data_IF_889791152624
#
_entry.id   IF_889791152624
#
_cell.length_a   1.000
_cell.length_b   1.000
_cell.length_c   1.000
_cell.angle_alpha   90.00
_cell.angle_beta   90.00
_cell.angle_gamma   90.00
#
_symmetry.space_group_name_H-M   'P 1'
#
loop_
_entity.id
_entity.type
_entity.pdbx_description
1 polymer ?
#
# COMPACT_ATOMS: atom_id res chain seq x y z
N UNK A 1 -31.25 34.17 78.31
CA UNK A 1 -31.50 32.90 78.66
C UNK A 1 -30.32 32.45 77.61
N UNK A 2 -30.24 31.23 77.39
CA UNK A 2 -29.37 30.33 76.83
C UNK A 2 -28.18 30.89 76.18
N UNK A 3 -26.65 30.95 75.76
CA UNK A 3 -25.67 29.70 75.75
C UNK A 3 -26.04 28.26 74.60
N UNK A 4 -25.23 27.80 74.21
CA UNK A 4 -23.37 28.19 74.64
C UNK A 4 -23.00 27.86 72.98
N UNK A 5 -21.93 27.63 72.77
CA UNK A 5 -20.29 27.41 73.53
C UNK A 5 -19.24 28.00 72.30
N UNK A 6 -17.85 28.00 72.76
CA UNK A 6 -16.24 27.74 73.16
C UNK A 6 -16.43 26.38 72.86
N UNK A 7 -14.74 25.88 72.27
CA UNK A 7 -13.95 26.98 72.21
C UNK A 7 -12.50 26.08 71.38
N UNK A 8 -11.76 27.04 70.78
CA UNK A 8 -9.90 26.74 70.47
C UNK A 8 -9.75 25.03 71.31
N UNK A 9 -8.22 25.25 70.89
CA UNK A 9 -6.98 25.46 69.71
C UNK A 9 -5.71 24.22 70.05
N UNK A 10 -4.49 24.46 69.20
CA UNK A 10 -2.86 24.31 69.70
C UNK A 10 -2.47 23.03 69.71
N UNK A 11 -1.48 23.19 68.79
CA UNK A 11 -0.61 22.47 68.71
C UNK A 11 -0.63 20.97 68.92
N UNK A 12 1.15 20.02 68.35
CA UNK A 12 2.08 20.39 68.48
C UNK A 12 3.01 19.86 67.28
N UNK A 13 4.36 20.45 67.86
CA UNK A 13 5.10 19.98 66.04
C UNK A 13 6.27 18.68 66.73
N UNK A 14 7.67 18.61 66.05
CA UNK A 14 8.16 17.66 65.52
C UNK A 14 9.48 16.41 65.46
N UNK A 15 9.76 15.93 64.76
CA UNK A 15 11.32 15.07 65.05
C UNK A 15 12.10 14.75 63.82
N UNK A 16 12.66 14.75 63.60
CA UNK A 16 13.98 14.74 62.32
C UNK A 16 14.39 12.95 62.46
N UNK A 17 14.86 12.85 61.35
CA UNK A 17 16.21 11.94 61.00
C UNK A 17 16.65 11.82 59.61
N UNK A 18 17.89 12.14 59.29
CA UNK A 18 18.58 11.85 58.40
C UNK A 18 19.11 11.26 57.44
N UNK A 19 19.40 11.23 56.02
CA UNK A 19 20.42 10.84 55.09
C UNK A 19 20.62 11.31 53.73
N UNK A 20 21.67 11.40 53.66
CA UNK A 20 21.95 12.12 52.60
C UNK A 20 23.17 11.10 52.02
N UNK A 21 23.40 11.20 50.55
CA UNK A 21 24.82 11.12 49.88
C UNK A 21 24.42 11.64 48.07
N UNK A 22 25.46 11.92 47.48
CA UNK A 22 25.00 12.75 45.84
C UNK A 22 25.31 11.98 44.67
N UNK A 23 24.74 12.43 43.37
CA UNK A 23 25.14 12.35 42.23
C UNK A 23 27.02 11.41 41.74
N UNK A 24 26.18 11.23 40.69
CA UNK A 24 25.97 11.18 39.01
C UNK A 24 25.95 10.01 38.09
N UNK A 25 25.24 10.83 37.31
CA UNK A 25 25.25 10.42 35.47
C UNK A 25 25.19 8.89 34.96
N UNK A 26 24.54 8.55 33.95
CA UNK A 26 24.37 7.65 33.00
C UNK A 26 23.33 6.48 33.47
N UNK A 27 22.97 5.64 32.70
CA UNK A 27 22.50 5.70 30.85
C UNK A 27 22.20 4.72 30.54
N UNK A 28 21.15 4.49 29.63
CA UNK A 28 20.58 3.75 29.01
C UNK A 28 19.41 2.39 29.08
N UNK A 29 18.70 2.26 28.84
CA UNK A 29 17.59 0.90 28.93
C UNK A 29 18.17 -0.11 28.51
N UNK A 30 17.76 -1.26 29.44
CA UNK A 30 18.59 -2.61 28.94
C UNK A 30 17.55 -3.14 28.49
N UNK A 31 17.91 -3.87 27.21
CA UNK A 31 17.79 -4.25 26.13
C UNK A 31 17.69 -6.24 26.47
N UNK A 32 16.50 -7.08 26.35
CA UNK A 32 15.88 -8.27 26.52
C UNK A 32 16.61 -9.11 25.79
N UNK A 33 17.50 -10.04 25.13
CA UNK A 33 17.76 -11.02 24.36
C UNK A 33 17.99 -12.23 25.14
N UNK A 34 17.53 -13.53 24.22
CA UNK A 34 17.92 -15.12 25.10
C UNK A 34 16.72 -15.38 25.75
N UNK A 35 16.29 -16.97 25.65
CA UNK A 35 17.32 -17.84 25.49
C UNK A 35 17.06 -18.93 24.44
N UNK A 36 17.58 -19.64 23.87
CA UNK A 36 17.19 -21.04 22.85
C UNK A 36 16.49 -21.83 24.24
N UNK A 37 15.88 -23.11 23.60
CA UNK A 37 16.06 -24.26 23.24
C UNK A 37 16.43 -25.15 24.68
N UNK A 38 15.50 -25.90 25.03
CA UNK A 38 15.60 -27.34 25.74
C UNK A 38 14.99 -28.48 25.69
N UNK A 39 15.18 -29.23 25.07
CA UNK A 39 14.29 -30.72 25.18
C UNK A 39 15.02 -31.64 26.29
N UNK A 40 14.03 -32.49 27.04
CA UNK A 40 14.40 -33.53 27.64
C UNK A 40 13.16 -34.95 27.54
N UNK A 41 13.34 -36.08 27.89
CA UNK A 41 12.27 -36.98 27.41
C UNK A 41 12.52 -38.09 28.80
N UNK A 42 11.80 -38.46 29.33
CA UNK A 42 11.84 -39.68 30.25
C UNK A 42 10.36 -40.13 29.98
N UNK A 43 10.69 -41.73 30.54
CA UNK A 43 10.39 -43.04 30.55
C UNK A 43 10.33 -43.67 31.77
N UNK A 44 9.07 -44.45 31.64
CA UNK A 44 9.01 -45.97 32.45
C UNK A 44 7.76 -45.74 33.59
N UNK A 45 6.96 -46.68 34.21
CA UNK A 45 7.03 -47.90 33.43
C UNK A 45 5.30 -48.42 33.62
N UNK A 46 4.52 -49.40 33.50
CA UNK A 46 3.80 -50.22 33.80
C UNK A 46 2.66 -50.55 33.34
N UNK A 47 2.30 -52.14 33.06
CA UNK A 47 1.33 -53.03 32.84
C UNK A 47 0.26 -53.10 32.13
N UNK A 48 -0.29 -54.02 31.77
CA UNK A 48 -1.25 -54.42 30.12
C UNK A 48 -2.08 -55.81 30.99
N UNK A 49 -2.93 -56.51 30.45
CA UNK A 49 -3.03 -56.36 28.88
C UNK A 49 -5.07 -56.74 28.39
N UNK A 50 -5.58 -56.62 27.59
CA UNK A 50 -6.41 -57.48 27.13
C UNK A 50 -6.49 -57.19 25.42
N UNK A 51 -6.84 -58.26 24.72
CA UNK A 51 -6.88 -58.72 22.90
C UNK A 51 -8.11 -58.21 22.57
N UNK A 52 -8.28 -57.96 21.32
CA UNK A 52 -8.50 -58.55 20.14
C UNK A 52 -8.05 -57.76 18.75
N UNK A 53 -7.22 -58.51 17.86
CA UNK A 53 -7.21 -58.82 16.56
C UNK A 53 -8.28 -59.37 15.51
N UNK A 54 -8.23 -59.24 14.59
CA UNK A 54 -7.64 -58.10 13.49
C UNK A 54 -8.93 -57.85 12.12
N UNK A 55 -8.59 -57.17 11.31
CA UNK A 55 -9.25 -56.28 10.32
C UNK A 55 -8.14 -55.40 9.36
N UNK A 56 -7.22 -55.98 8.82
CA UNK A 56 -6.15 -55.10 8.60
C UNK A 56 -6.66 -54.11 6.81
N UNK A 57 -6.40 -52.61 7.12
CA UNK A 57 -6.29 -52.16 6.08
C UNK A 57 -4.97 -51.64 5.70
N UNK A 58 -4.93 -51.60 4.57
CA UNK A 58 -3.35 -50.53 3.82
C UNK A 58 -3.49 -49.31 4.39
N UNK A 59 -1.67 -48.95 4.79
CA UNK A 59 -1.66 -47.55 5.53
C UNK A 59 -0.51 -47.10 4.09
N UNK A 60 -0.65 -45.71 3.72
CA UNK A 60 -0.24 -45.17 2.70
C UNK A 60 1.31 -44.88 3.30
N UNK A 61 2.30 -45.12 2.33
CA UNK A 61 3.87 -44.94 2.52
C UNK A 61 4.13 -43.45 3.28
N UNK A 62 4.74 -42.60 4.18
CA UNK A 62 5.31 -41.56 5.03
C UNK A 62 6.04 -41.01 3.97
N UNK A 63 6.24 -39.42 4.14
CA UNK A 63 6.74 -38.67 3.11
C UNK A 63 8.24 -38.78 3.17
N UNK A 64 8.68 -39.23 3.93
CA UNK A 64 10.16 -39.64 4.18
C UNK A 64 10.78 -40.57 3.29
N UNK A 65 9.52 -41.58 3.18
CA UNK A 65 9.88 -42.87 1.94
C UNK A 65 10.34 -42.01 0.45
N UNK A 66 9.23 -41.11 0.58
CA UNK A 66 9.16 -40.55 -0.99
C UNK A 66 10.27 -39.35 -1.08
N UNK A 67 11.23 -38.61 -0.15
CA UNK A 67 12.32 -37.91 0.02
C UNK A 67 13.71 -38.73 -0.42
N UNK A 68 13.50 -40.03 0.49
CA UNK A 68 14.78 -41.17 -0.03
C UNK A 68 15.18 -41.30 -1.67
N UNK A 69 14.03 -41.39 -1.87
CA UNK A 69 14.18 -41.82 -3.87
C UNK A 69 14.60 -40.50 -4.73
N UNK A 70 14.61 -39.59 -4.12
CA UNK A 70 14.67 -38.18 -4.76
C UNK A 70 16.16 -37.72 -4.92
N UNK A 71 17.27 -38.56 -4.06
CA UNK A 71 18.48 -38.48 -4.43
C UNK A 71 19.40 -39.49 -5.25
N UNK A 72 18.92 -40.26 -5.69
CA UNK A 72 19.60 -41.18 -6.90
C UNK A 72 19.67 -40.45 -8.26
N UNK A 73 20.98 -39.97 -8.64
CA UNK A 73 20.92 -40.14 -10.30
C UNK A 73 20.86 -39.33 -10.77
N UNK A 74 21.64 -37.67 -10.68
CA UNK A 74 21.55 -36.61 -11.38
C UNK A 74 22.76 -36.40 -11.54
N UNK A 75 23.44 -36.53 -13.05
CA UNK A 75 24.85 -35.92 -13.11
C UNK A 75 24.80 -34.41 -13.51
N UNK A 76 25.47 -33.98 -12.49
CA UNK A 76 25.71 -32.06 -13.21
C UNK A 76 26.24 -32.15 -14.58
N UNK A 77 25.92 -31.98 -15.01
CA UNK A 77 26.83 -30.98 -16.06
C UNK A 77 28.08 -30.00 -15.92
N UNK A 78 29.24 -30.63 -16.08
CA UNK A 78 30.11 -29.72 -15.86
C UNK A 78 30.65 -28.75 -17.01
N UNK A 79 30.42 -27.65 -17.34
CA UNK A 79 30.60 -26.51 -18.48
C UNK A 79 31.84 -26.35 -17.96
N UNK A 80 32.98 -26.64 -18.86
CA UNK A 80 34.45 -26.44 -18.32
C UNK A 80 34.26 -24.64 -18.44
N UNK A 81 35.18 -24.03 -17.53
CA UNK A 81 35.37 -23.09 -17.36
C UNK A 81 36.72 -22.90 -17.95
N UNK A 82 37.30 -21.98 -18.98
CA UNK A 82 38.82 -21.83 -19.17
C UNK A 82 39.26 -20.85 -17.92
N UNK A 83 40.62 -21.82 -17.20
CA UNK A 83 40.88 -20.93 -15.83
C UNK A 83 42.11 -19.67 -16.82
N UNK A 84 41.87 -19.72 -17.83
CA UNK A 84 43.46 -18.06 -18.74
C UNK A 84 42.66 -17.44 -18.26
N UNK A 85 41.04 -17.44 -18.51
CA UNK A 85 40.40 -16.00 -17.74
C UNK A 85 40.04 -15.59 -16.92
N UNK A 86 40.59 -16.06 -15.88
CA UNK A 86 40.25 -15.99 -14.07
C UNK A 86 41.23 -15.44 -13.74
N UNK A 87 40.81 -13.78 -13.28
CA UNK A 87 41.92 -12.63 -12.96
C UNK A 87 42.13 -13.07 -11.42
N UNK A 88 43.50 -13.05 -11.40
CA UNK A 88 43.98 -12.89 -9.68
C UNK A 88 43.74 -12.24 -8.94
N UNK A 89 42.93 -12.51 -8.19
CA UNK A 89 42.59 -11.47 -6.74
C UNK A 89 44.07 -10.77 -5.89
N UNK A 90 43.52 -9.52 -6.27
CA UNK A 90 44.95 -8.57 -5.69
C UNK A 90 45.78 -7.76 -6.47
N UNK A 91 45.60 -7.70 -7.98
CA UNK A 91 46.13 -7.41 -8.72
C UNK A 91 45.67 -5.88 -8.96
N UNK A 92 46.23 -5.27 -9.04
CA UNK A 92 45.22 -3.43 -9.48
C UNK A 92 45.70 -3.34 -11.65
N UNK A 93 44.83 -2.52 -11.66
CA UNK A 93 44.55 -2.05 -13.36
C UNK A 93 45.05 -0.94 -13.03
N UNK A 94 45.79 -0.31 -14.48
CA UNK A 94 45.95 0.37 -14.70
C UNK A 94 46.01 0.73 -16.00
N UNK A 95 44.53 1.47 -17.09
CA UNK A 95 44.39 1.17 -18.65
C UNK A 95 46.16 2.50 -19.31
N UNK A 96 46.68 1.19 -20.19
CA UNK A 96 47.33 2.06 -21.30
C UNK A 96 46.88 2.42 -22.31
N UNK A 97 46.40 3.49 -23.04
CA UNK A 97 45.65 3.73 -24.27
C UNK A 97 45.72 5.64 -24.36
N UNK A 98 45.93 6.35 -23.65
CA UNK A 98 46.03 7.41 -24.36
C UNK A 98 47.57 8.30 -23.94
N UNK A 99 47.95 9.10 -24.20
CA UNK A 99 49.31 9.81 -24.27
C UNK A 99 49.45 11.31 -23.36
N UNK A 100 50.25 11.37 -22.82
CA UNK A 100 50.77 13.11 -22.71
C UNK A 100 50.02 13.83 -22.11
N UNK A 101 50.19 15.11 -21.19
CA UNK A 101 51.58 15.15 -20.72
C UNK A 101 50.97 15.45 -19.07
N UNK A 102 52.35 15.83 -18.27
CA UNK A 102 52.40 17.21 -16.85
C UNK A 102 50.85 17.61 -16.26
N UNK A 103 50.73 17.62 -15.18
CA UNK A 103 51.59 18.23 -13.99
C UNK A 103 51.81 19.49 -14.35
N UNK A 104 51.59 20.22 -12.69
CA UNK A 104 51.90 19.92 -11.55
C UNK A 104 51.33 20.83 -10.58
N UNK A 105 50.64 20.43 -9.14
CA UNK A 105 50.36 21.34 -7.74
C UNK A 105 49.37 22.12 -7.97
N UNK A 106 48.47 22.33 -7.77
CA UNK A 106 47.89 22.78 -6.06
C UNK A 106 47.86 24.83 -5.86
N UNK A 107 46.91 25.01 -5.09
CA UNK A 107 47.36 26.46 -4.53
C UNK A 107 46.84 27.11 -4.72
N UNK A 108 45.94 28.02 -4.26
CA UNK A 108 45.43 29.57 -3.82
C UNK A 108 44.06 29.55 -3.38
N UNK A 109 43.35 30.15 -2.10
CA UNK A 109 42.23 30.97 -1.56
C UNK A 109 41.98 31.57 -1.93
N UNK A 110 40.87 32.41 -1.68
CA UNK A 110 40.45 33.84 -0.89
C UNK A 110 39.85 35.04 -1.69
N UNK A 111 38.78 34.87 -1.91
CA UNK A 111 37.32 35.92 -1.52
C UNK A 111 37.70 37.11 -1.86
N UNK A 112 36.43 37.73 -2.13
CA UNK A 112 36.03 39.14 -2.50
C UNK A 112 35.99 39.83 -3.76
N UNK A 113 34.93 40.61 -4.06
CA UNK A 113 34.08 41.70 -3.84
C UNK A 113 32.46 41.79 -4.38
N UNK A 114 32.03 42.13 -3.58
CA UNK A 114 30.70 42.73 -4.40
C UNK A 114 30.45 43.72 -4.93
N UNK A 115 29.52 44.32 -6.55
CA UNK A 115 28.98 45.72 -6.57
C UNK A 115 27.83 45.14 -7.17
N UNK A 116 26.69 45.61 -7.40
CA UNK A 116 26.06 47.11 -7.09
C UNK A 116 25.69 47.75 -8.53
N UNK A 117 24.89 47.24 -9.01
CA UNK A 117 23.76 48.57 -9.92
C UNK A 117 24.16 49.61 -10.26
N UNK A 118 23.28 50.09 -11.16
CA UNK A 118 21.99 50.57 -11.59
C UNK A 118 20.93 50.27 -12.99
N UNK A 119 19.79 50.40 -12.97
CA UNK A 119 19.07 50.40 -13.60
C UNK A 119 18.95 51.43 -14.89
N UNK A 120 18.30 51.05 -16.32
CA UNK A 120 17.17 52.11 -16.93
C UNK A 120 16.41 50.47 -17.56
N UNK A 121 14.75 50.55 -17.46
CA UNK A 121 14.16 51.17 -18.55
C UNK A 121 14.39 51.21 -19.98
N UNK A 122 13.48 50.26 -20.94
CA UNK A 122 11.79 50.51 -20.57
C UNK A 122 11.05 49.00 -21.00
N UNK A 123 9.86 49.53 -21.10
CA UNK A 123 9.00 48.62 -21.87
C UNK A 123 8.47 48.84 -23.08
N UNK A 124 8.08 47.38 -23.95
CA UNK A 124 6.77 47.62 -24.27
C UNK A 124 6.80 46.11 -25.10
N UNK A 125 5.11 46.12 -25.13
CA UNK A 125 4.61 44.94 -24.89
C UNK A 125 4.03 44.08 -26.28
N UNK A 126 4.11 43.01 -27.25
CA UNK A 126 3.33 42.32 -27.82
C UNK A 126 4.30 41.42 -28.74
N UNK A 127 3.30 40.15 -28.90
CA UNK A 127 2.97 39.05 -30.24
C UNK A 127 3.77 39.23 -31.58
N UNK A 128 4.14 38.58 -32.02
CA UNK A 128 3.76 37.24 -32.69
C UNK A 128 4.64 36.11 -32.86
N UNK A 129 3.82 35.10 -33.39
CA UNK A 129 4.06 33.91 -34.15
C UNK A 129 4.38 33.54 -35.26
N UNK A 130 5.35 32.53 -35.73
CA UNK A 130 5.54 31.61 -37.12
C UNK A 130 5.93 32.56 -38.63
N UNK A 131 7.01 31.60 -39.06
CA UNK A 131 7.48 31.32 -40.40
C UNK A 131 8.22 30.08 -39.98
N UNK A 132 7.67 29.04 -40.26
CA UNK A 132 7.78 28.46 -41.90
C UNK A 132 8.92 27.80 -42.05
N UNK A 133 8.70 26.64 -43.08
CA UNK A 133 9.85 25.57 -43.36
C UNK A 133 10.51 25.99 -44.33
N UNK A 134 11.08 25.20 -44.79
CA UNK A 134 11.15 25.11 -46.03
C UNK A 134 11.59 23.07 -46.46
N UNK A 135 10.82 22.54 -47.55
CA UNK A 135 11.19 21.13 -47.77
C UNK A 135 12.13 20.46 -49.41
N UNK A 136 12.57 19.66 -49.42
CA UNK A 136 12.53 18.88 -50.62
C UNK A 136 13.06 17.04 -50.36
N UNK A 137 12.67 16.19 -50.50
CA UNK A 137 11.63 15.82 -51.55
C UNK A 137 12.54 14.90 -52.98
N UNK A 138 12.71 13.24 -53.26
CA UNK A 138 13.02 13.14 -54.22
C UNK A 138 12.42 11.25 -54.07
N UNK A 139 12.18 10.81 -54.78
CA UNK A 139 11.28 9.11 -54.90
C UNK A 139 12.11 8.54 -55.67
N UNK A 140 11.17 7.50 -56.37
CA UNK A 140 11.09 6.14 -56.61
C UNK A 140 11.46 4.60 -56.28
N UNK A 141 11.27 3.23 -56.04
CA UNK A 141 10.20 3.10 -56.88
C UNK A 141 11.09 1.29 -57.64
N UNK A 142 10.21 0.54 -57.67
CA UNK A 142 8.94 -0.16 -57.89
C UNK A 142 8.72 -1.39 -57.69
N UNK A 143 7.78 -2.53 -57.54
CA UNK A 143 6.93 -3.74 -57.84
C UNK A 143 8.17 -4.93 -57.09
N UNK A 144 7.74 -5.94 -56.82
CA UNK A 144 6.15 -6.66 -56.51
C UNK A 144 6.19 -7.72 -55.44
N UNK A 145 5.32 -9.25 -55.51
CA UNK A 145 4.06 -9.45 -56.04
C UNK A 145 3.04 -10.52 -55.47
N UNK A 146 2.49 -10.60 -55.65
CA UNK A 146 0.92 -11.58 -54.71
C UNK A 146 1.68 -13.07 -54.32
N UNK A 147 0.64 -12.88 -53.15
CA UNK A 147 -0.40 -14.39 -52.94
C UNK A 147 -1.30 -13.71 -51.74
N UNK A 148 -2.75 -14.08 -52.37
CA UNK A 148 -3.74 -14.41 -51.38
C UNK A 148 -4.63 -15.80 -50.85
N UNK A 149 -5.03 -15.93 -49.99
CA UNK A 149 -6.68 -16.62 -49.79
C UNK A 149 -7.29 -16.01 -49.20
N UNK A 150 -8.65 -16.27 -49.28
CA UNK A 150 -9.99 -16.09 -49.18
C UNK A 150 -11.12 -17.05 -47.88
N UNK A 151 -12.12 -15.96 -47.72
CA UNK A 151 -13.41 -16.67 -47.29
C UNK A 151 -13.44 -16.78 -45.39
N UNK A 152 -14.47 -16.71 -44.82
CA UNK A 152 -15.71 -15.97 -45.48
C UNK A 152 -16.68 -15.52 -44.07
N UNK A 153 -17.42 -14.69 -44.33
CA UNK A 153 -18.09 -14.50 -43.26
C UNK A 153 -19.48 -15.02 -43.17
N UNK A 154 -19.90 -15.81 -41.98
CA UNK A 154 -21.47 -16.46 -42.25
C UNK A 154 -22.22 -15.81 -40.77
N UNK A 155 -23.35 -15.16 -41.56
CA UNK A 155 -24.47 -14.75 -40.80
C UNK A 155 -25.26 -15.88 -40.73
N UNK A 156 -26.09 -15.80 -39.38
CA UNK A 156 -27.08 -16.53 -38.83
C UNK A 156 -27.70 -16.20 -38.16
N UNK A 157 -28.69 -14.94 -38.20
CA UNK A 157 -30.04 -14.95 -37.63
C UNK A 157 -30.86 -15.84 -37.29
N UNK A 158 -31.52 -16.46 -36.48
CA UNK A 158 -32.67 -17.06 -35.88
C UNK A 158 -33.37 -16.57 -35.18
N UNK A 159 -34.96 -16.41 -35.62
CA UNK A 159 -36.01 -15.66 -34.96
C UNK A 159 -36.81 -16.95 -34.27
N UNK A 160 -37.61 -16.44 -33.11
CA UNK A 160 -38.23 -17.21 -32.54
C UNK A 160 -39.65 -16.36 -31.93
N UNK A 161 -40.60 -16.43 -31.94
CA UNK A 161 -42.23 -15.96 -31.82
C UNK A 161 -42.54 -15.64 -30.80
N UNK A 162 -43.25 -14.58 -31.16
CA UNK A 162 -44.41 -14.25 -29.20
C UNK A 162 -45.41 -15.07 -28.97
N UNK A 163 -45.86 -15.58 -27.69
CA UNK A 163 -46.98 -15.73 -27.40
C UNK A 163 -47.72 -14.75 -26.83
N UNK A 164 -48.68 -14.35 -26.71
CA UNK A 164 -49.65 -13.11 -25.96
C UNK A 164 -50.46 -14.16 -25.36
N UNK A 165 -50.61 -13.17 -23.98
CA UNK A 165 -51.70 -13.46 -23.20
C UNK A 165 -52.20 -12.14 -22.35
N UNK A 166 -53.47 -11.68 -22.26
CA UNK A 166 -53.57 -10.10 -21.07
C UNK A 166 -54.77 -10.42 -20.84
N UNK A 167 -54.51 -9.79 -19.18
CA UNK A 167 -55.69 -8.79 -18.57
C UNK A 167 -55.13 -8.43 -17.18
N UNK A 168 -55.12 -7.41 -17.25
CA UNK A 168 -55.96 -6.32 -16.82
C UNK A 168 -56.77 -6.57 -15.13
N UNK A 169 -56.76 -5.99 -14.21
CA UNK A 169 -56.54 -4.39 -14.12
C UNK A 169 -56.41 -4.67 -12.28
N UNK A 170 -56.04 -3.93 -11.46
CA UNK A 170 -56.47 -2.32 -11.14
C UNK A 170 -55.44 -1.51 -10.33
N UNK A 171 -54.37 -0.55 -10.54
CA UNK A 171 -54.99 1.40 -10.15
C UNK A 171 -55.20 1.55 -9.10
N UNK A 172 -54.29 2.27 -8.42
CA UNK A 172 -54.34 3.37 -7.52
C UNK A 172 -53.10 4.37 -7.83
N UNK A 173 -54.09 5.84 -7.50
CA UNK A 173 -52.33 6.65 -8.41
C UNK A 173 -52.42 7.66 -7.40
N UNK A 174 -51.39 8.27 -7.12
CA UNK A 174 -51.14 9.83 -6.51
C UNK A 174 -50.24 10.97 -7.45
N UNK A 175 -50.72 11.62 -8.39
CA UNK A 175 -50.14 12.72 -8.56
C UNK A 175 -49.82 13.51 -7.33
N UNK A 176 -48.59 14.71 -7.37
CA UNK A 176 -47.84 15.23 -8.74
C UNK A 176 -46.47 16.15 -8.19
N UNK A 177 -46.16 16.16 -8.96
CA UNK A 177 -45.96 16.98 -10.64
C UNK A 177 -43.92 17.10 -11.11
N UNK A 178 -44.25 17.49 -12.21
CA UNK A 178 -42.88 17.92 -12.81
C UNK A 178 -42.16 19.00 -12.86
N UNK A 179 -41.43 19.28 -12.45
CA UNK A 179 -40.77 21.03 -12.60
C UNK A 179 -39.47 20.70 -13.30
N UNK A 180 -39.25 20.75 -14.57
CA UNK A 180 -37.71 20.60 -15.18
C UNK A 180 -36.93 21.81 -15.02
N UNK A 181 -36.18 21.16 -14.90
CA UNK A 181 -34.73 22.58 -14.83
C UNK A 181 -33.92 21.79 -15.34
N UNK A 182 -33.11 22.26 -16.19
CA UNK A 182 -32.19 21.80 -17.07
C UNK A 182 -30.65 22.41 -16.58
N UNK A 183 -30.10 21.46 -15.55
CA UNK A 183 -28.85 21.77 -14.92
C UNK A 183 -27.91 20.49 -15.29
N UNK A 184 -26.39 20.29 -16.19
CA UNK A 184 -25.61 19.20 -15.82
C UNK A 184 -24.95 19.50 -14.80
N UNK A 185 -25.79 18.36 -13.60
CA UNK A 185 -25.39 18.50 -12.30
C UNK A 185 -24.48 16.95 -11.93
N UNK A 186 -23.31 16.90 -12.26
CA UNK A 186 -22.57 15.56 -11.89
C UNK A 186 -23.55 15.16 -10.82
N UNK A 187 -24.14 14.07 -10.57
CA UNK A 187 -25.24 13.76 -9.39
C UNK A 187 -23.40 12.91 -8.78
N UNK A 188 -24.14 13.71 -7.80
CA UNK A 188 -22.61 13.16 -6.13
C UNK A 188 -23.63 12.21 -5.83
N UNK A 189 -22.57 11.11 -6.11
CA UNK A 189 -22.95 9.96 -5.51
C UNK A 189 -22.45 9.21 -3.97
N UNK A 190 -23.39 9.50 -3.38
CA UNK A 190 -23.78 9.31 -2.13
C UNK A 190 -22.88 8.15 -1.50
N UNK A 191 -21.78 7.86 -1.21
CA UNK A 191 -20.83 6.58 -0.92
C UNK A 191 -21.18 6.61 1.08
N UNK A 192 -22.56 6.98 1.16
CA UNK A 192 -22.94 6.64 2.83
C UNK A 192 -22.45 5.38 3.71
N UNK A 193 -21.76 5.32 4.38
CA UNK A 193 -21.15 4.56 4.90
C UNK A 193 -19.77 3.54 4.33
N UNK A 194 -19.38 4.46 3.75
CA UNK A 194 -18.12 3.63 2.44
C UNK A 194 -16.75 4.70 3.05
N UNK A 195 -17.40 5.90 3.90
CA UNK A 195 -15.80 6.66 4.48
C UNK A 195 -16.30 6.37 6.34
N UNK A 196 -14.94 5.78 6.62
CA UNK A 196 -15.23 5.20 7.92
C UNK A 196 -15.62 6.59 8.82
N UNK A 197 -16.48 6.89 9.60
CA UNK A 197 -17.02 7.70 10.98
C UNK A 197 -17.19 8.96 10.60
N UNK A 198 -17.26 8.81 8.24
CA UNK A 198 -17.40 10.49 7.93
C UNK A 198 -16.00 11.17 7.89
N UNK A 199 -15.01 10.89 8.06
CA UNK A 199 -13.70 11.12 7.88
C UNK A 199 -12.71 9.97 7.13
N UNK A 200 -12.73 11.38 6.14
CA UNK A 200 -11.46 10.04 5.09
C UNK A 200 -10.35 9.61 5.45
N UNK A 201 -9.60 10.83 5.92
CA UNK A 201 -8.36 10.56 6.92
C UNK A 201 -8.12 9.32 7.40
N UNK A 202 -6.73 8.35 7.15
CA UNK A 202 -6.51 7.37 8.18
C UNK A 202 -4.61 7.25 7.99
N UNK A 203 -4.10 5.81 8.75
CA UNK A 203 -2.86 6.24 8.45
C UNK A 203 -2.82 4.38 7.81
N UNK A 204 -1.21 4.15 7.43
CA UNK A 204 -1.08 2.68 7.60
C UNK A 204 0.14 3.01 8.71
N UNK A 205 0.33 1.84 9.12
CA UNK A 205 1.28 1.27 10.72
C UNK A 205 0.38 2.26 11.93
N UNK A 206 0.65 1.31 13.20
CA UNK A 206 0.12 1.99 14.05
C UNK A 206 0.52 2.87 15.17
N UNK A 207 2.40 2.95 14.68
CA UNK A 207 3.08 3.95 15.50
C UNK A 207 2.74 5.34 15.27
N UNK A 208 2.03 6.09 14.70
CA UNK A 208 1.80 7.78 14.75
C UNK A 208 0.18 7.65 15.73
N UNK A 209 -0.45 6.80 15.92
CA UNK A 209 -1.97 7.01 16.76
C UNK A 209 -1.95 7.32 17.85
N UNK A 210 -0.63 7.82 19.02
CA UNK A 210 -0.75 8.48 19.53
C UNK A 210 -0.86 9.85 19.68
N UNK A 211 -0.14 10.42 18.07
CA UNK A 211 -0.78 11.63 17.69
C UNK A 211 -2.12 12.32 17.37
N UNK A 212 -2.29 11.44 16.45
CA UNK A 212 -2.94 11.25 15.50
C UNK A 212 -4.77 10.99 15.57
N UNK A 213 -4.65 9.73 16.45
CA UNK A 213 -5.90 9.12 16.62
C UNK A 213 -7.58 9.95 16.63
N UNK A 214 -7.28 11.09 16.82
CA UNK A 214 -8.21 11.83 17.04
C UNK A 214 -9.05 12.47 16.15
N UNK A 215 -8.12 12.68 15.04
CA UNK A 215 -8.18 13.18 13.62
C UNK A 215 -8.42 12.51 12.35
N UNK A 216 -8.42 10.92 12.73
CA UNK A 216 -8.37 9.72 11.68
C UNK A 216 -9.94 9.13 11.74
N UNK A 217 -10.57 9.03 10.55
CA UNK A 217 -12.06 7.81 10.42
C UNK A 217 -11.37 6.21 10.50
N UNK A 218 -9.97 6.17 10.33
CA UNK A 218 -10.22 4.57 10.22
C UNK A 218 -8.11 4.55 10.00
N UNK A 219 -7.77 3.49 10.27
CA UNK A 219 -5.98 2.87 10.28
C UNK A 219 -6.01 1.46 9.79
N UNK A 220 -5.10 1.14 9.30
CA UNK A 220 -4.23 -0.35 9.11
C UNK A 220 -2.63 -0.87 9.40
N UNK A 221 -2.16 -2.14 9.82
CA UNK A 221 -1.09 -2.14 10.37
C UNK A 221 -0.49 -3.43 9.51
N UNK A 222 -1.16 -3.74 8.36
CA UNK A 222 -1.06 -4.59 7.14
C UNK A 222 -1.19 -5.98 7.44
N UNK A 223 -1.92 -6.20 9.22
CA UNK A 223 -2.25 -7.94 9.46
C UNK A 223 -4.05 -7.55 9.45
N UNK A 224 -4.21 -9.17 10.04
CA UNK A 224 -5.16 -9.62 10.30
C UNK A 224 -5.94 -9.34 11.60
N UNK A 225 -5.27 -8.68 12.29
CA UNK A 225 -5.73 -8.14 13.81
C UNK A 225 -5.06 -7.05 14.11
N UNK A 226 -5.29 -6.03 13.58
CA UNK A 226 -4.23 -4.62 13.84
C UNK A 226 -4.49 -3.98 15.42
N UNK A 227 -2.93 -4.14 15.48
CA UNK A 227 -3.35 -3.84 17.37
C UNK A 227 -2.70 -2.31 17.91
N UNK A 228 -3.51 -1.16 18.54
CA UNK A 228 -2.73 0.40 19.13
C UNK A 228 -4.40 0.92 19.66
N UNK A 229 -4.22 1.98 20.24
CA UNK A 229 -5.02 2.97 21.04
C UNK A 229 -4.89 3.88 19.60
N UNK A 230 -6.49 3.64 18.92
CA UNK A 230 -6.53 4.23 18.05
C UNK A 230 -8.15 5.02 18.17
N UNK A 231 -8.26 5.03 19.30
CA UNK A 231 -9.07 6.14 19.98
C UNK A 231 -10.80 5.91 19.65
N UNK A 232 -11.36 6.72 18.26
CA UNK A 232 -12.52 6.67 17.78
C UNK A 232 -12.24 5.84 16.20
N UNK A 233 -11.38 6.03 15.91
CA UNK A 233 -11.08 5.60 14.54
C UNK A 233 -11.21 3.71 14.17
N UNK A 234 -11.35 3.32 12.84
CA UNK A 234 -12.45 2.22 12.79
C UNK A 234 -11.00 1.61 12.58
N UNK A 235 -10.64 0.55 13.15
CA UNK A 235 -9.47 -0.41 13.02
C UNK A 235 -9.76 -1.48 11.45
N UNK A 236 -8.96 -1.47 10.64
CA UNK A 236 -8.94 -2.07 9.42
C UNK A 236 -8.08 -3.50 9.15
N UNK A 237 -8.72 -4.44 9.18
CA UNK A 237 -8.21 -6.10 9.27
C UNK A 237 -7.82 -6.27 7.63
N UNK A 238 -6.60 -6.50 7.25
CA UNK A 238 -6.37 -7.02 5.97
C UNK A 238 -5.73 -8.27 5.58
N UNK A 239 -6.53 -9.33 4.90
CA UNK A 239 -5.43 -10.58 3.80
C UNK A 239 -4.69 -10.22 3.12
N UNK A 240 -3.16 -9.87 3.64
CA UNK A 240 -1.92 -9.42 3.02
C UNK A 240 -1.67 -10.08 1.65
N UNK A 241 -1.75 -11.50 2.25
CA UNK A 241 -0.97 -11.93 0.98
C UNK A 241 -1.54 -13.50 1.25
N UNK A 242 -0.47 -14.28 0.24
CA UNK A 242 -1.10 -15.68 0.15
C UNK A 242 -0.04 -16.75 0.82
N UNK A 243 0.06 -16.65 1.67
CA UNK A 243 1.18 -16.93 3.08
C UNK A 243 2.39 -17.56 3.06
N UNK A 244 2.91 -16.54 1.69
CA UNK A 244 4.94 -17.21 0.75
C UNK A 244 5.55 -16.39 0.49
N UNK A 245 5.33 -14.84 0.81
CA UNK A 245 5.86 -14.35 0.11
C UNK A 245 7.21 -13.57 1.14
N UNK A 246 7.08 -14.02 2.30
CA UNK A 246 8.26 -13.36 2.99
C UNK A 246 7.79 -14.01 4.53
N UNK A 247 8.80 -13.75 5.45
CA UNK A 247 8.76 -14.45 6.71
C UNK A 247 7.56 -14.05 7.58
N UNK A 248 6.62 -13.24 7.34
CA UNK A 248 5.76 -12.96 8.33
C UNK A 248 4.11 -13.50 7.46
N UNK A 249 4.37 -13.20 5.99
CA UNK A 249 3.00 -13.30 5.41
C UNK A 249 2.17 -14.48 5.96
N UNK A 250 3.04 -15.85 6.69
CA UNK A 250 2.38 -17.07 6.79
C UNK A 250 1.73 -16.71 8.18
N UNK A 251 2.05 -15.94 8.69
CA UNK A 251 1.76 -15.51 9.60
C UNK A 251 0.36 -14.88 10.06
N UNK A 252 0.16 -13.61 9.02
CA UNK A 252 -0.85 -12.98 8.64
C UNK A 252 -1.97 -13.49 8.33
N UNK A 253 -1.42 -14.42 7.00
CA UNK A 253 -2.49 -15.72 6.39
C UNK A 253 -3.41 -16.57 7.58
N UNK A 254 -2.56 -16.92 8.45
CA UNK A 254 -3.01 -17.84 9.80
C UNK A 254 -4.37 -16.71 10.56
N UNK A 255 -3.62 -15.89 10.92
CA UNK A 255 -4.39 -14.84 11.64
C UNK A 255 -5.55 -14.50 11.13
N UNK A 256 -5.54 -14.34 9.78
CA UNK A 256 -6.77 -14.20 8.66
C UNK A 256 -7.61 -15.14 8.78
N UNK A 257 -7.21 -16.36 8.51
CA UNK A 257 -8.70 -17.85 8.59
C UNK A 257 -8.58 -18.07 9.94
N UNK A 258 -7.89 -17.31 11.20
CA UNK A 258 -8.70 -17.18 12.40
C UNK A 258 -9.73 -16.33 12.89
N UNK A 259 -10.15 -15.47 11.72
CA UNK A 259 -10.57 -14.16 12.65
C UNK A 259 -12.39 -14.42 12.30
N UNK A 260 -12.50 -14.46 13.42
CA UNK A 260 -13.98 -15.02 13.36
C UNK A 260 -15.15 -14.17 13.33
N UNK A 261 -14.63 -13.11 13.78
CA UNK A 261 -16.08 -11.66 13.56
C UNK A 261 -15.76 -11.11 12.13
N UNK A 262 -16.81 -10.64 11.85
CA UNK A 262 -17.14 -10.08 10.93
C UNK A 262 -17.08 -8.16 10.65
N UNK A 263 -16.03 -7.73 10.86
CA UNK A 263 -15.16 -6.12 10.79
C UNK A 263 -16.07 -5.72 10.01
N UNK A 264 -16.53 -4.14 10.15
CA UNK A 264 -16.98 -3.21 9.07
C UNK A 264 -16.31 -3.52 7.34
N UNK A 265 -14.97 -3.45 7.74
CA UNK A 265 -14.29 -2.89 6.26
C UNK A 265 -13.36 -4.65 6.28
N UNK A 266 -12.56 -4.44 5.09
CA UNK A 266 -11.35 -5.53 5.25
C UNK A 266 -10.86 -5.14 4.05
N UNK A 267 -9.41 -4.91 4.00
CA UNK A 267 -8.59 -4.80 2.10
C UNK A 267 -8.09 -6.09 2.59
N UNK A 268 -8.19 -6.13 0.58
CA UNK A 268 -7.44 -7.20 -0.29
C UNK A 268 -5.42 -7.41 0.63
N UNK A 269 -5.22 -7.86 -0.97
CA UNK A 269 -4.38 -8.55 -0.98
C UNK A 269 -2.71 -7.07 -1.16
N UNK A 270 -2.14 -6.85 -0.49
CA UNK A 270 -0.96 -6.09 -0.59
C UNK A 270 -0.41 -6.24 -2.24
N UNK A 271 -0.55 -5.33 -3.42
CA UNK A 271 0.52 -5.55 -4.37
C UNK A 271 0.59 -6.70 -5.15
N UNK A 272 -0.02 -7.44 -5.37
CA UNK A 272 -0.15 -9.11 -5.80
C UNK A 272 0.41 -8.93 -7.39
N UNK A 273 0.31 -8.10 -8.00
CA UNK A 273 1.13 -7.76 -9.33
C UNK A 273 2.19 -7.52 -9.36
N UNK A 274 3.41 -7.31 -8.24
CA UNK A 274 4.80 -6.90 -8.04
C UNK A 274 5.17 -8.04 -7.73
N UNK A 275 6.65 -8.22 -7.51
CA UNK A 275 7.40 -9.28 -7.10
C UNK A 275 7.39 -9.83 -5.46
N UNK A 276 6.87 -11.13 -5.23
CA UNK A 276 7.08 -11.32 -3.47
C UNK A 276 8.05 -10.84 -3.14
N UNK A 277 8.09 -10.56 -1.71
CA UNK A 277 9.08 -11.12 -0.44
C UNK A 277 10.35 -9.39 -1.05
N UNK A 278 9.92 -8.50 -0.96
CA UNK A 278 10.17 -6.65 -0.98
C UNK A 278 8.78 -5.89 -0.93
N UNK A 279 7.69 -5.71 0.41
CA UNK A 279 7.22 -5.07 0.54
C UNK A 279 5.56 -5.62 -0.23
N UNK A 280 5.92 -6.11 -1.23
CA UNK A 280 4.56 -6.84 -1.99
C UNK A 280 4.59 -7.81 -1.91
N UNK A 281 3.10 -8.66 -2.11
CA UNK A 281 2.51 -10.04 -1.49
C UNK A 281 2.67 -10.93 -2.67
N UNK A 282 2.89 -10.71 -4.01
CA UNK A 282 3.53 -11.36 -5.36
C UNK A 282 2.49 -12.80 -5.39
N UNK A 283 1.63 -12.79 -6.03
CA UNK A 283 0.25 -13.74 -6.59
C UNK A 283 0.23 -13.62 -7.65
N UNK A 284 -0.57 -15.21 -7.94
CA UNK A 284 -0.61 -15.15 -9.22
C UNK A 284 -1.97 -14.95 -9.24
N UNK A 285 -2.71 -14.59 -10.39
CA UNK A 285 -4.62 -13.91 -10.60
C UNK A 285 -5.03 -15.42 -10.00
N UNK A 286 -5.18 -16.38 -10.37
CA UNK A 286 -6.01 -17.61 -9.93
C UNK A 286 -5.58 -17.93 -8.48
N UNK A 287 -4.51 -17.85 -8.11
CA UNK A 287 -4.39 -18.13 -6.17
C UNK A 287 -5.26 -16.86 -5.92
N UNK A 288 -4.58 -15.44 -6.13
CA UNK A 288 -5.86 -14.90 -5.84
C UNK A 288 -7.27 -14.55 -5.84
N UNK A 289 -7.77 -14.77 -6.78
CA UNK A 289 -9.56 -15.55 -6.86
C UNK A 289 -9.58 -16.72 -5.64
N UNK A 290 -8.93 -17.68 -5.72
CA UNK A 290 -9.44 -18.87 -4.63
C UNK A 290 -8.89 -18.08 -3.27
N UNK A 291 -8.11 -17.46 -3.02
CA UNK A 291 -7.78 -17.07 -1.73
C UNK A 291 -9.13 -15.69 -0.85
N UNK A 292 -9.53 -15.10 -2.45
CA UNK A 292 -10.32 -14.32 -2.17
C UNK A 292 -11.78 -14.61 -1.99
N UNK A 293 -12.17 -15.75 -2.77
CA UNK A 293 -13.48 -16.38 -2.87
C UNK A 293 -13.61 -17.04 -1.58
N UNK A 294 -12.48 -17.60 -1.27
CA UNK A 294 -12.35 -18.76 0.49
C UNK A 294 -12.87 -17.88 1.52
N UNK A 295 -12.04 -16.80 1.42
CA UNK A 295 -11.59 -16.35 2.73
C UNK A 295 -12.13 -14.97 2.80
N UNK A 296 -12.46 -14.04 2.05
CA UNK A 296 -12.65 -12.64 1.86
C UNK A 296 -13.98 -12.09 1.27
N UNK A 297 -14.97 -13.23 0.14
CA UNK A 297 -16.52 -13.05 -0.21
C UNK A 297 -17.50 -13.39 0.66
N UNK A 298 -16.81 -14.28 1.55
CA UNK A 298 -17.51 -14.59 2.52
C UNK A 298 -18.00 -13.71 3.89
N UNK A 299 -16.82 -12.58 3.87
CA UNK A 299 -16.76 -11.58 5.05
C UNK A 299 -17.76 -10.35 4.27
N UNK A 300 -18.14 -10.12 3.47
CA UNK A 300 -18.92 -9.63 2.28
C UNK A 300 -20.27 -9.78 2.18
N UNK A 301 -20.68 -11.39 2.13
CA UNK A 301 -21.66 -11.89 2.21
C UNK A 301 -22.21 -11.57 3.58
N UNK A 302 -21.29 -11.67 4.60
CA UNK A 302 -21.74 -11.34 6.47
C UNK A 302 -21.89 -9.76 6.82
N UNK A 303 -21.43 -8.71 5.63
CA UNK A 303 -21.86 -7.20 5.89
C UNK A 303 -20.64 -6.68 6.07
N UNK A 304 -19.44 -7.63 5.29
CA UNK A 304 -18.21 -6.60 5.24
C UNK A 304 -18.09 -5.96 4.83
N UNK A 305 -17.19 -4.67 4.31
CA UNK A 305 -17.36 -3.57 3.01
C UNK A 305 -15.99 -3.99 2.73
N UNK A 306 -15.97 -4.59 1.60
CA UNK A 306 -14.48 -5.25 0.86
C UNK A 306 -13.58 -3.81 0.26
N UNK A 307 -12.73 -3.96 0.75
CA UNK A 307 -11.95 -2.99 -0.41
C UNK A 307 -10.82 -4.02 -0.81
N UNK A 308 -11.00 -3.70 -2.09
CA UNK A 308 -9.62 -4.69 -3.13
C UNK A 308 -8.57 -4.66 -2.52
N UNK A 309 -7.86 -5.42 -3.60
CA UNK A 309 -6.44 -5.46 -3.23
C UNK A 309 -6.00 -4.39 -4.27
N UNK A 310 -4.89 -3.75 -3.78
CA UNK A 310 -3.73 -2.54 -4.34
C UNK A 310 -2.91 -3.10 -5.56
N UNK A 311 -2.71 -2.55 -6.61
CA UNK A 311 -1.51 -2.43 -7.62
C UNK A 311 -0.37 -1.64 -7.48
N UNK A 312 0.44 -2.51 -7.39
CA UNK A 312 2.24 -1.35 -7.02
C UNK A 312 2.55 -0.56 -8.59
N UNK A 313 1.79 -1.13 -10.21
CA UNK A 313 2.23 -0.44 -11.16
C UNK A 313 0.73 0.78 -11.43
N UNK A 314 0.45 1.53 -10.29
CA UNK A 314 -0.29 2.73 -10.36
C UNK A 314 -1.31 2.51 -11.22
N UNK A 315 -1.89 3.52 -12.25
CA UNK A 315 -1.82 3.83 -13.51
C UNK A 315 -1.36 3.13 -14.36
N UNK A 316 -0.37 1.85 -14.46
CA UNK A 316 0.55 1.36 -15.45
C UNK A 316 0.02 0.07 -15.28
N UNK A 317 -0.83 -0.59 -14.22
CA UNK A 317 -1.11 -1.80 -14.08
C UNK A 317 -1.87 -2.38 -15.32
N UNK A 318 -1.60 -3.93 -15.09
CA UNK A 318 -2.08 -4.59 -16.22
C UNK A 318 -2.06 -6.43 -15.76
N UNK A 319 -2.91 -6.81 -16.55
CA UNK A 319 -2.77 -8.27 -16.57
C UNK A 319 -3.18 -9.13 -15.47
N UNK A 320 -3.37 -8.27 -14.17
CA UNK A 320 -3.50 -8.67 -12.37
C UNK A 320 -4.72 -8.33 -12.24
N UNK A 321 -5.35 -6.99 -12.12
CA UNK A 321 -6.59 -6.44 -11.50
C UNK A 321 -7.70 -6.77 -12.47
N UNK A 322 -8.08 -6.45 -13.71
CA UNK A 322 -8.72 -6.91 -14.74
C UNK A 322 -9.37 -8.26 -14.50
N UNK A 323 -8.50 -9.51 -14.59
CA UNK A 323 -8.69 -10.50 -14.85
C UNK A 323 -9.22 -11.55 -13.75
N UNK A 324 -8.41 -10.52 -12.50
CA UNK A 324 -9.08 -10.98 -10.87
C UNK A 324 -10.43 -10.30 -10.73
N UNK A 325 -10.91 -9.08 -11.37
CA UNK A 325 -11.62 -8.44 -11.00
C UNK A 325 -13.14 -9.55 -11.96
N UNK A 326 -12.70 -9.95 -13.04
CA UNK A 326 -13.83 -10.59 -14.05
C UNK A 326 -14.15 -12.24 -13.19
N UNK A 327 -12.96 -12.56 -12.71
CA UNK A 327 -12.85 -13.94 -11.89
C UNK A 327 -13.43 -14.53 -10.33
N UNK A 328 -13.57 -13.23 -9.83
CA UNK A 328 -14.09 -13.79 -8.12
C UNK A 328 -15.22 -13.71 -8.33
N UNK A 329 -15.72 -15.14 -7.41
CA UNK A 329 -17.69 -14.85 -7.03
C UNK A 329 -18.47 -13.49 -6.67
N UNK A 330 -17.49 -12.43 -5.88
CA UNK A 330 -18.38 -11.59 -5.60
C UNK A 330 -16.98 -10.23 -5.89
N UNK A 331 -17.37 -9.09 -6.50
CA UNK A 331 -16.33 -8.14 -6.46
C UNK A 331 -16.21 -7.07 -5.09
N UNK A 332 -15.16 -6.22 -5.29
CA UNK A 332 -15.43 -5.72 -3.83
C UNK A 332 -16.47 -4.61 -4.10
N UNK A 333 -16.13 -3.87 -3.02
CA UNK A 333 -17.39 -2.99 -3.05
C UNK A 333 -16.85 -1.26 -2.65
N UNK A 334 -15.65 -1.68 -2.42
CA UNK A 334 -14.40 -0.05 -2.82
C UNK A 334 -12.98 -1.13 -3.40
N UNK A 335 -12.63 0.21 -4.67
CA UNK A 335 -11.57 0.07 -5.23
C UNK A 335 -10.99 0.35 -4.11
N UNK A 336 -8.92 -0.39 -4.48
CA UNK A 336 -8.20 -0.19 -3.56
C UNK A 336 -7.12 0.31 -4.68
N UNK A 337 -6.24 1.62 -4.34
CA UNK A 337 -5.15 2.16 -5.03
C UNK A 337 -3.95 2.69 -4.87
N UNK A 338 -3.22 2.09 -4.73
CA UNK A 338 -1.47 2.94 -4.11
C UNK A 338 -0.95 4.18 -4.91
N UNK A 339 -0.92 5.29 -4.58
CA UNK A 339 -0.30 6.71 -5.07
C UNK A 339 0.73 7.34 -4.72
N UNK A 340 2.03 6.26 -5.35
CA UNK A 340 3.24 6.46 -5.52
C UNK A 340 3.56 8.05 -6.32
N UNK A 341 3.52 9.33 -6.23
CA UNK A 341 3.66 10.20 -7.63
C UNK A 341 4.15 11.53 -6.22
N UNK A 342 4.39 12.20 -7.35
CA UNK A 342 5.56 13.90 -6.99
C UNK A 342 4.43 14.84 -6.76
N UNK A 343 3.28 14.67 -7.75
CA UNK A 343 2.34 15.84 -8.01
C UNK A 343 1.25 15.69 -8.32
N UNK A 344 0.16 16.61 -8.29
CA UNK A 344 -1.07 16.52 -8.54
C UNK A 344 -1.48 15.83 -9.89
N UNK A 345 -1.04 16.12 -10.80
CA UNK A 345 -1.50 15.46 -12.21
C UNK A 345 -0.85 13.87 -12.24
N UNK A 346 0.24 13.90 -11.73
CA UNK A 346 0.56 12.05 -10.97
C UNK A 346 -0.75 11.52 -10.39
N UNK A 347 -0.82 12.33 -9.34
CA UNK A 347 -2.71 11.90 -8.38
C UNK A 347 -3.80 11.52 -9.25
N UNK A 348 -4.14 13.03 -9.86
CA UNK A 348 -5.56 12.81 -10.95
C UNK A 348 -4.75 11.50 -11.92
N UNK A 349 -4.01 11.19 -12.80
CA UNK A 349 -4.19 10.05 -13.38
C UNK A 349 -4.44 9.10 -12.75
N UNK A 350 -3.86 8.35 -11.47
CA UNK A 350 -4.35 7.41 -10.78
C UNK A 350 -6.00 7.17 -10.67
N UNK A 351 -6.34 8.29 -10.12
CA UNK A 351 -7.84 8.12 -9.71
C UNK A 351 -8.71 8.58 -11.05
N UNK A 352 -8.16 8.90 -12.22
CA UNK A 352 -9.02 8.61 -13.34
C UNK A 352 -8.47 6.87 -13.86
N UNK A 353 -7.61 6.68 -13.71
CA UNK A 353 -7.65 4.98 -14.22
C UNK A 353 -8.58 4.14 -13.41
N UNK A 354 -8.44 4.15 -12.36
CA UNK A 354 -9.18 3.22 -11.70
C UNK A 354 -10.66 3.61 -11.34
N UNK A 355 -10.99 4.90 -11.82
CA UNK A 355 -12.64 5.47 -11.72
C UNK A 355 -13.56 4.93 -13.08
N UNK A 356 -12.35 5.39 -13.96
CA UNK A 356 -12.84 5.11 -15.37
C UNK A 356 -13.14 3.82 -15.56
N UNK A 357 -11.97 2.60 -15.18
CA UNK A 357 -11.67 1.36 -15.88
C UNK A 357 -12.95 0.90 -14.91
N UNK A 358 -13.25 0.92 -13.37
CA UNK A 358 -13.87 -0.43 -12.85
C UNK A 358 -15.08 0.44 -12.37
N UNK A 359 -15.14 1.74 -12.33
CA UNK A 359 -16.11 2.71 -11.64
C UNK A 359 -17.17 2.39 -10.50
N UNK A 360 -15.60 2.33 -9.22
CA UNK A 360 -16.25 2.08 -7.80
C UNK A 360 -15.84 3.03 -7.27
N UNK A 361 -16.03 3.71 -6.07
CA UNK A 361 -15.42 4.72 -5.11
C UNK A 361 -14.18 4.00 -5.11
N UNK A 362 -12.87 4.95 -4.18
CA UNK A 362 -11.90 4.81 -3.68
C UNK A 362 -11.18 4.78 -2.77
N UNK A 363 -10.50 3.94 -2.32
CA UNK A 363 -9.61 4.30 -1.13
C UNK A 363 -8.18 4.16 -1.79
N UNK A 364 -7.49 5.22 -0.80
CA UNK A 364 -6.08 5.25 -1.27
C UNK A 364 -5.10 4.75 0.08
N UNK A 365 -4.95 3.02 -0.05
CA UNK A 365 -4.98 2.77 1.62
C UNK A 365 -3.21 3.40 1.57
N UNK A 366 -2.18 3.38 0.62
CA UNK A 366 -1.18 3.95 0.52
C UNK A 366 -0.95 5.07 -0.39
N UNK A 367 -0.47 6.24 -0.20
CA UNK A 367 0.27 7.59 -0.92
C UNK A 367 1.37 7.57 0.12
N UNK A 368 2.46 8.31 -1.12
CA UNK A 368 3.60 8.72 -1.06
C UNK A 368 4.19 9.41 -1.79
N UNK A 369 5.19 10.50 -1.55
CA UNK A 369 5.91 11.59 -2.41
C UNK A 369 6.89 10.60 -3.33
N UNK A 370 7.14 10.25 -4.74
CA UNK A 370 7.40 9.73 -5.19
C UNK A 370 7.67 9.97 -6.56
N UNK A 371 8.53 10.60 -7.34
CA UNK A 371 9.03 10.70 -9.06
C UNK A 371 8.87 9.29 -9.15
N UNK A 372 8.05 8.34 -9.91
CA UNK A 372 7.61 7.46 -10.22
C UNK A 372 8.39 7.51 -12.42
N UNK A 373 8.38 8.86 -12.86
CA UNK A 373 8.74 8.69 -13.62
C UNK A 373 9.39 8.15 -15.11
N UNK A 374 10.80 7.96 -13.95
CA UNK A 374 12.00 7.24 -14.77
C UNK A 374 11.83 5.56 -14.25
N UNK A 375 11.32 5.50 -13.02
CA UNK A 375 11.76 4.61 -11.68
C UNK A 375 11.06 5.25 -10.37
N UNK A 376 11.23 4.01 -9.14
CA UNK A 376 10.84 4.49 -8.42
C UNK A 376 11.78 5.39 -7.54
N UNK A 377 11.71 6.56 -7.12
CA UNK A 377 12.46 7.47 -6.92
C UNK A 377 11.31 8.38 -5.41
N UNK A 378 11.89 8.12 -4.37
CA UNK A 378 11.14 8.82 -3.29
C UNK A 378 11.79 9.88 -2.94
N UNK A 379 10.84 11.17 -2.99
CA UNK A 379 10.86 12.81 -2.65
C UNK A 379 12.10 12.61 -0.94
N UNK A 380 13.03 13.32 -1.49
CA UNK A 380 13.58 13.70 -0.37
C UNK A 380 14.14 15.18 -0.05
N UNK A 381 13.60 16.33 -0.83
CA UNK A 381 13.38 17.54 -0.39
C UNK A 381 12.24 17.57 0.81
N UNK A 382 12.26 18.19 1.83
CA UNK A 382 11.20 18.03 3.17
C UNK A 382 10.39 19.86 2.56
N UNK A 383 10.81 20.35 1.34
CA UNK A 383 9.62 21.49 1.04
C UNK A 383 8.67 21.13 0.09
N UNK A 384 9.49 20.26 -0.81
CA UNK A 384 8.76 19.22 -1.92
C UNK A 384 7.87 18.04 -0.87
N UNK A 385 8.44 17.34 -0.03
CA UNK A 385 7.09 16.47 0.61
C UNK A 385 5.97 17.38 1.26
N UNK A 386 6.60 18.42 2.11
CA UNK A 386 5.58 19.18 2.77
C UNK A 386 4.04 20.14 1.74
N UNK A 387 4.75 19.97 0.60
CA UNK A 387 3.95 20.81 -0.80
C UNK A 387 3.12 19.59 -1.02
N UNK A 388 3.51 18.51 -0.81
CA UNK A 388 2.98 17.19 -1.35
C UNK A 388 1.64 16.64 -0.89
N UNK A 389 2.30 16.53 0.48
CA UNK A 389 1.45 16.13 1.44
C UNK A 389 -0.04 17.15 1.65
N UNK A 390 0.61 18.27 1.68
CA UNK A 390 -0.92 19.30 1.40
C UNK A 390 -1.69 18.93 0.22
N UNK A 391 -0.79 18.64 -0.74
CA UNK A 391 -1.74 18.54 -2.20
C UNK A 391 -2.51 17.45 -2.38
N UNK A 392 -2.13 16.32 -1.81
CA UNK A 392 -2.68 15.52 -1.66
C UNK A 392 -3.74 14.81 -1.29
N UNK A 393 -4.00 15.56 0.21
CA UNK A 393 -4.73 15.40 1.39
C UNK A 393 -5.69 16.44 0.86
N UNK A 394 -5.59 17.90 0.24
CA UNK A 394 -6.84 18.78 -0.42
C UNK A 394 -7.20 17.92 -1.56
N UNK A 395 -6.62 17.66 -2.26
CA UNK A 395 -7.06 16.47 -3.57
C UNK A 395 -8.38 15.61 -3.11
N UNK A 396 -7.32 14.79 -2.31
CA UNK A 396 -8.47 13.14 -1.63
C UNK A 396 -9.45 13.98 -0.57
N UNK A 397 -9.86 15.14 0.16
CA UNK A 397 -10.97 15.20 0.53
C UNK A 397 -11.72 16.22 -0.48
N UNK A 398 -11.33 16.86 -1.29
CA UNK A 398 -12.30 17.46 -2.35
C UNK A 398 -12.80 16.81 -3.70
N UNK A 399 -11.80 15.85 -3.51
CA UNK A 399 -12.43 14.52 -5.17
C UNK A 399 -13.40 13.37 -4.49
N UNK A 400 -14.92 13.45 -4.94
CA UNK A 400 -15.98 13.21 -4.44
C UNK A 400 -15.88 11.32 -4.66
N UNK A 401 -14.63 10.72 -5.43
CA UNK A 401 -14.37 9.42 -5.66
C UNK A 401 -13.77 9.29 -4.80
N UNK A 402 -13.16 9.62 -3.97
CA UNK A 402 -12.18 9.36 -2.42
C UNK A 402 -13.13 8.93 -1.21
N UNK A 403 -13.24 8.13 -0.98
CA UNK A 403 -14.33 7.56 0.06
C UNK A 403 -13.00 7.47 1.03
N UNK A 404 -11.58 7.21 1.08
CA UNK A 404 -10.71 7.04 2.19
C UNK A 404 -9.67 7.63 1.67
N UNK A 405 -8.56 7.99 2.22
CA UNK A 405 -6.69 7.85 1.91
C UNK A 405 -6.42 7.63 3.34
N UNK A 406 -4.73 6.80 3.38
CA UNK A 406 -3.83 6.76 4.20
C UNK A 406 -2.87 6.98 3.38
N UNK A 407 -2.06 7.63 4.78
CA UNK A 407 -0.80 7.76 4.62
C UNK A 407 0.29 6.67 4.49
N UNK A 408 1.12 6.90 3.83
CA UNK A 408 2.32 4.93 3.81
C UNK A 408 3.50 5.32 4.60
N UNK A 409 3.50 4.65 5.35
CA UNK A 409 4.45 4.52 6.70
C UNK A 409 4.98 2.76 6.22
N UNK A 410 5.33 2.56 4.60
CA UNK A 410 5.49 1.67 3.98
C UNK A 410 7.20 1.58 3.92
N UNK A 411 7.66 0.73 3.73
CA UNK A 411 9.12 0.20 3.27
C UNK A 411 9.66 1.00 1.91
N UNK A 412 10.71 1.20 1.96
CA UNK A 412 11.60 2.12 0.66
C UNK A 412 11.81 2.95 0.03
N UNK A 413 10.55 4.03 1.10
CA UNK A 413 10.14 5.83 1.29
C UNK A 413 11.72 5.98 1.73
N UNK A 414 11.67 7.36 1.53
CA UNK A 414 12.89 8.19 2.32
C UNK A 414 12.59 8.67 3.90
N UNK A 415 13.67 8.71 4.04
CA UNK A 415 13.90 9.29 5.76
C UNK A 415 13.54 9.85 6.11
N UNK A 416 12.62 11.45 5.09
CA UNK A 416 11.74 12.55 5.62
C UNK A 416 10.54 12.31 5.22
N UNK A 417 10.65 11.23 4.68
CA UNK A 417 9.01 10.63 4.68
C UNK A 417 8.44 10.04 5.48
N UNK A 418 8.94 9.60 6.80
CA UNK A 418 8.78 8.47 7.59
C UNK A 418 7.61 9.48 8.61
N UNK A 419 6.38 9.01 9.24
CA UNK A 419 5.56 9.98 9.96
C UNK A 419 6.31 10.10 11.48
N UNK A 420 6.81 9.22 11.83
CA UNK A 420 7.52 8.88 13.17
C UNK A 420 9.04 8.94 13.09
N UNK A 421 9.59 9.98 14.05
CA UNK A 421 11.23 9.85 13.75
C UNK A 421 11.74 10.13 14.92
N UNK A 422 12.81 8.72 15.81
CA UNK A 422 13.29 8.82 16.80
C UNK A 422 12.17 9.03 18.04
N UNK A 423 11.04 8.24 18.17
CA UNK A 423 9.42 8.88 18.87
C UNK A 423 9.24 9.81 18.69
N UNK A 424 9.60 10.60 17.63
CA UNK A 424 8.49 12.14 18.09
C UNK A 424 7.69 11.67 16.51
N UNK A 425 6.84 13.23 16.48
CA UNK A 425 6.05 13.24 15.18
C UNK A 425 7.09 13.85 13.84
N UNK A 426 7.26 13.47 13.27
CA UNK A 426 8.03 14.15 12.04
C UNK A 426 7.50 15.63 11.40
N UNK A 427 8.67 16.20 10.87
CA UNK A 427 7.75 17.41 10.13
C UNK A 427 6.74 16.81 9.21
N UNK A 428 6.93 16.27 8.36
CA UNK A 428 6.49 15.56 7.48
C UNK A 428 4.70 14.83 8.09
N UNK A 429 4.82 14.15 9.13
CA UNK A 429 4.09 14.08 10.37
C UNK A 429 3.23 15.03 10.48
N UNK A 430 3.82 16.09 11.02
CA UNK A 430 3.14 17.12 11.50
C UNK A 430 2.49 17.71 10.47
N UNK A 431 2.75 17.75 9.46
CA UNK A 431 2.39 18.48 7.92
C UNK A 431 0.95 17.73 7.30
N UNK A 432 1.21 16.38 7.95
CA UNK A 432 0.06 15.49 7.32
C UNK A 432 -1.16 15.37 8.50
N UNK A 433 -0.32 15.83 9.83
CA UNK A 433 -1.37 16.24 10.74
C UNK A 433 -2.10 17.56 10.66
N UNK A 434 -1.55 18.85 10.38
CA UNK A 434 -1.80 19.78 9.94
C UNK A 434 -3.26 19.45 8.74
N UNK A 435 -2.55 19.29 8.17
CA UNK A 435 -3.48 19.07 6.51
C UNK A 435 -4.61 18.27 6.65
N UNK A 436 -4.95 17.36 7.54
CA UNK A 436 -6.42 16.82 7.80
C UNK A 436 -7.03 17.32 8.90
N UNK A 437 -6.15 17.85 9.94
CA UNK A 437 -6.96 19.08 10.73
C UNK A 437 -7.95 20.73 9.97
N UNK A 438 -7.18 20.84 8.93
CA UNK A 438 -8.53 21.85 7.63
C UNK A 438 -9.85 20.88 8.19
N UNK A 439 -10.02 19.60 7.85
CA UNK A 439 -11.31 19.03 7.97
C UNK A 439 -11.93 18.62 8.76
N UNK A 440 -11.17 18.06 9.71
CA UNK A 440 -11.92 17.06 11.18
C UNK A 440 -11.30 17.89 12.18
#
# INVERSE_FOLDING_TARGET
>A
MLAANLISLVLVLPTLALARHNSPFNGHSPSRRHHHARAAAFVLDHVSPASNEPLGRAYHDSIEHKMARKRAGKKFAKRGADGSQCRVKGQSYVPTGVSSASAISSTAASTIASSLLPASTDAITSTSAWVASPASSASIGTSDESAATTSAWIDNQQNWVDATSSSEQAAAASTSSSSSSSGSGTSVVSYAGLTPNGNKAGVSAGDSLPWLASKLGWWYDWSATPSGDCGSAVTVPMLWGGGSADGTDSARLVAFQALADTPSYIIGFEEPDCAAGSGSSGLDVATGIALWDSLIAPKGEAGTILVGPSMCKQAAESGWLGPFMEGVSRKPDIMNIHVNKKDAAGIQLDIDHYWNTYGLPIWVTEFACVDDSTGFIPCTDQDEINAFINTAVDIFETDSRIAGYAYSNGYGLSENWMMVKDGQLSESGQTYLAAISKYH
#
